data_IF_501612770189
#
_entry.id   IF_501612770189
#
_cell.length_a   1.000
_cell.length_b   1.000
_cell.length_c   1.000
_cell.angle_alpha   90.00
_cell.angle_beta   90.00
_cell.angle_gamma   90.00
#
_symmetry.space_group_name_H-M   'P 1'
#
loop_
_entity.id
_entity.type
_entity.pdbx_description
1 polymer ?
#
# COMPACT_ATOMS: atom_id res chain seq x y z
N UNK A 1 -8.00 17.04 -1.05
CA UNK A 1 -9.87 16.30 -0.19
C UNK A 1 -10.51 15.26 -1.06
N UNK A 2 -10.50 15.39 -2.42
CA UNK A 2 -11.37 13.94 -3.19
C UNK A 2 -10.38 12.95 -2.94
N UNK A 3 -9.04 12.88 -3.11
CA UNK A 3 -8.62 11.33 -2.71
C UNK A 3 -8.21 10.94 -1.71
N UNK A 4 -8.74 12.39 0.09
CA UNK A 4 -8.90 11.55 1.06
C UNK A 4 -10.32 10.89 1.41
N UNK A 5 -11.12 11.60 0.95
CA UNK A 5 -12.63 11.15 1.08
C UNK A 5 -12.45 9.50 0.32
N UNK A 6 -12.07 9.40 -1.22
CA UNK A 6 -12.14 8.02 -1.30
C UNK A 6 -11.06 7.23 -0.67
N UNK A 7 -9.92 7.20 -0.04
CA UNK A 7 -9.17 6.19 1.26
C UNK A 7 -9.92 5.88 2.36
N UNK A 8 -11.12 7.06 2.79
CA UNK A 8 -11.64 6.37 3.55
C UNK A 8 -12.81 5.67 3.50
N UNK A 9 -13.37 5.97 2.19
CA UNK A 9 -14.55 5.11 1.44
C UNK A 9 -13.95 3.47 1.58
N UNK A 10 -12.37 3.47 1.15
CA UNK A 10 -12.38 2.04 1.01
C UNK A 10 -11.27 1.93 2.18
N UNK A 11 -11.26 2.32 3.10
CA UNK A 11 -10.00 1.89 4.19
C UNK A 11 -10.56 0.83 5.11
N UNK A 12 -11.96 0.40 5.15
CA UNK A 12 -12.10 -1.04 5.78
C UNK A 12 -11.72 -2.12 4.75
N UNK A 13 -11.95 -2.17 3.26
CA UNK A 13 -11.42 -3.21 2.27
C UNK A 13 -10.36 -3.14 2.66
N UNK A 14 -9.25 -1.89 2.27
CA UNK A 14 -7.68 -1.89 2.68
C UNK A 14 -7.41 -2.65 3.16
N UNK A 15 -8.01 -2.08 4.95
CA UNK A 15 -7.18 -3.30 5.71
C UNK A 15 -7.29 -4.29 5.38
N UNK A 16 -8.75 -5.12 5.25
CA UNK A 16 -8.38 -6.04 4.95
C UNK A 16 -8.17 -7.01 4.30
N UNK A 17 -7.95 -6.11 3.00
CA UNK A 17 -6.89 -6.97 1.59
C UNK A 17 -5.41 -6.48 2.22
N UNK A 18 -5.12 -6.16 3.06
CA UNK A 18 -3.63 -6.23 3.21
C UNK A 18 -3.52 -7.31 4.08
N UNK A 19 -4.37 -7.32 5.05
CA UNK A 19 -4.17 -8.50 6.19
C UNK A 19 -4.37 -10.08 4.96
N UNK A 20 -5.06 -9.72 4.20
CA UNK A 20 -5.60 -11.22 3.88
C UNK A 20 -4.14 -11.63 2.73
N UNK A 21 -3.56 -10.81 2.09
CA UNK A 21 -2.32 -10.73 1.12
C UNK A 21 -1.01 -11.39 2.11
N UNK A 22 -0.85 -10.24 3.57
CA UNK A 22 -0.24 -10.68 4.08
C UNK A 22 -0.09 -12.89 4.94
N UNK A 23 -1.63 -13.10 4.82
CA UNK A 23 -1.61 -14.65 5.02
C UNK A 23 -0.89 -15.16 4.46
N UNK A 24 -1.86 -14.79 3.07
CA UNK A 24 -1.57 -15.60 1.69
C UNK A 24 -0.10 -15.92 1.26
N UNK A 25 0.73 -14.69 1.47
CA UNK A 25 2.24 -14.76 0.66
C UNK A 25 2.90 -15.28 2.23
N UNK A 26 1.83 -15.25 3.40
CA UNK A 26 2.93 -16.40 4.68
C UNK A 26 2.61 -17.71 4.59
N UNK A 27 2.16 -17.91 3.37
CA UNK A 27 2.13 -19.81 2.77
C UNK A 27 3.05 -19.54 1.76
N UNK A 28 3.05 -19.44 1.18
CA UNK A 28 3.98 -19.67 -0.72
C UNK A 28 4.98 -18.52 -0.87
N UNK A 29 4.76 -17.29 0.45
CA UNK A 29 6.17 -16.42 -0.21
C UNK A 29 6.26 -15.34 0.67
N UNK A 30 6.83 -15.46 1.90
CA UNK A 30 6.81 -14.89 3.27
C UNK A 30 7.57 -13.46 2.93
N UNK A 31 8.88 -13.45 1.99
CA UNK A 31 9.53 -12.84 1.46
C UNK A 31 8.91 -10.96 1.23
N UNK A 32 7.65 -10.99 0.68
CA UNK A 32 6.59 -10.22 0.47
C UNK A 32 6.54 -9.60 1.72
N UNK A 33 6.45 -9.28 3.10
CA UNK A 33 6.16 -8.98 4.26
C UNK A 33 7.14 -8.69 4.87
N UNK A 34 8.69 -9.54 4.33
CA UNK A 34 9.50 -9.76 5.66
C UNK A 34 9.67 -8.41 6.64
N UNK A 35 10.08 -7.14 5.87
CA UNK A 35 10.15 -6.24 6.18
C UNK A 35 9.38 -5.66 7.14
N UNK A 36 8.14 -6.11 7.43
CA UNK A 36 7.24 -6.02 9.14
C UNK A 36 6.63 -6.93 9.57
N UNK A 37 7.42 -8.41 9.22
CA UNK A 37 7.28 -9.40 9.91
C UNK A 37 7.25 -9.61 11.32
N UNK A 38 7.67 -8.53 11.72
CA UNK A 38 7.70 -8.48 13.32
C UNK A 38 5.92 -7.92 14.17
N UNK A 39 5.49 -7.52 12.89
CA UNK A 39 4.30 -6.82 13.16
C UNK A 39 2.97 -7.51 13.22
N UNK A 40 1.99 -7.55 14.24
CA UNK A 40 0.52 -8.04 14.56
C UNK A 40 -0.04 -7.54 13.30
N UNK A 41 -1.21 -7.81 13.05
CA UNK A 41 -2.35 -7.55 12.46
C UNK A 41 -2.91 -5.85 12.37
N UNK A 42 -3.15 -5.83 13.54
CA UNK A 42 -3.10 -5.11 14.83
C UNK A 42 -2.28 -3.64 14.28
N UNK A 43 -1.21 -4.10 14.40
CA UNK A 43 -0.04 -2.97 13.67
C UNK A 43 -0.07 -2.43 12.30
N UNK A 44 -0.23 -3.94 11.96
CA UNK A 44 -0.44 -3.48 10.66
C UNK A 44 -1.14 -2.88 9.77
N UNK A 45 -2.24 -2.96 10.19
CA UNK A 45 -3.42 -1.83 9.86
C UNK A 45 -3.84 -0.92 10.93
N UNK A 46 -3.03 -0.49 11.62
CA UNK A 46 -3.17 0.69 12.40
C UNK A 46 -3.44 2.34 11.98
N UNK A 47 -3.08 2.39 10.65
CA UNK A 47 -3.21 3.48 9.59
C UNK A 47 -4.69 3.74 9.47
N UNK A 48 -4.00 5.39 8.77
CA UNK A 48 -5.42 6.22 9.11
C UNK A 48 -5.24 7.32 7.44
N UNK A 49 -5.92 8.52 7.42
CA UNK A 49 -5.77 9.04 6.31
C UNK A 49 -4.55 9.70 6.74
N UNK A 50 -4.56 10.07 7.66
CA UNK A 50 -3.25 11.03 7.70
C UNK A 50 -1.88 10.14 7.44
N UNK A 51 -1.73 9.16 7.14
CA UNK A 51 -1.00 8.20 6.74
C UNK A 51 -0.64 8.13 5.52
N UNK A 52 -1.50 8.39 4.51
CA UNK A 52 -1.64 8.77 2.97
C UNK A 52 -0.58 9.87 3.07
N UNK A 53 0.65 9.46 2.61
CA UNK A 53 1.81 10.57 2.31
C UNK A 53 1.91 10.75 0.93
N UNK A 54 1.84 10.07 0.01
CA UNK A 54 1.63 10.11 -1.52
C UNK A 54 0.61 9.58 -2.29
N UNK A 55 0.00 10.73 -2.95
CA UNK A 55 -1.13 10.38 -4.01
C UNK A 55 -0.45 11.10 -5.59
N UNK A 56 -0.96 9.70 -6.60
CA UNK A 56 -1.38 9.99 -8.04
C UNK A 56 -2.41 9.42 -7.89
N UNK A 57 -3.18 10.73 -9.29
CA UNK A 57 -4.17 10.29 -10.46
C UNK A 57 -4.30 10.02 -11.31
N UNK A 58 -4.51 9.16 -12.12
CA UNK A 58 -4.70 8.49 -13.31
C UNK A 58 -5.93 9.23 -13.92
N UNK A 59 -6.66 9.69 -15.06
CA UNK A 59 -7.77 9.79 -15.38
C UNK A 59 -8.15 9.28 -16.73
N UNK A 60 -8.75 8.23 -16.87
CA UNK A 60 -9.47 7.97 -18.27
C UNK A 60 -10.62 8.18 -18.24
N UNK A 61 -11.15 7.67 -19.70
CA UNK A 61 -12.33 8.03 -20.34
C UNK A 61 -13.52 7.54 -19.18
N UNK A 62 -13.39 6.41 -18.21
CA UNK A 62 -14.20 5.78 -17.79
C UNK A 62 -13.96 6.24 -16.19
N UNK A 63 -13.18 6.91 -15.80
CA UNK A 63 -13.21 7.10 -14.20
C UNK A 63 -11.63 7.39 -13.85
N UNK A 64 -11.44 7.51 -12.60
CA UNK A 64 -10.18 8.06 -11.74
C UNK A 64 -9.72 6.89 -11.54
N UNK A 65 -7.98 6.59 -11.28
CA UNK A 65 -7.51 5.48 -10.89
C UNK A 65 -6.77 6.54 -10.05
N UNK A 66 -7.02 6.07 -8.50
CA UNK A 66 -5.82 6.61 -7.57
C UNK A 66 -5.36 5.49 -7.20
N UNK A 67 -3.72 6.10 -6.87
CA UNK A 67 -2.26 5.25 -6.25
C UNK A 67 -2.14 6.11 -5.20
N UNK A 68 -2.30 5.35 -4.06
CA UNK A 68 -1.70 6.18 -2.70
C UNK A 68 -0.58 4.91 -2.27
N UNK A 69 0.35 6.05 -1.68
CA UNK A 69 1.33 5.44 -0.49
C UNK A 69 0.90 5.82 0.94
N UNK A 70 0.98 4.08 1.71
CA UNK A 70 0.42 4.64 2.75
C UNK A 70 1.60 4.48 3.84
N UNK A 71 2.07 5.02 4.27
CA UNK A 71 3.27 4.75 5.76
C UNK A 71 2.14 3.89 6.89
N UNK A 72 3.18 3.10 7.28
CA UNK A 72 2.60 1.62 8.16
C UNK A 72 3.28 2.61 9.35
N UNK A 73 2.45 2.66 10.72
CA UNK A 73 3.35 4.02 11.64
C UNK A 73 4.02 2.82 12.64
N UNK A 74 3.32 1.62 13.29
CA UNK A 74 3.96 0.53 14.34
C UNK A 74 5.17 0.26 13.25
N UNK A 75 5.41 0.35 12.37
CA UNK A 75 6.85 0.10 11.37
C UNK A 75 7.79 0.03 12.22
N UNK A 76 8.21 1.40 12.37
CA UNK A 76 8.97 1.94 13.19
C UNK A 76 8.34 2.65 14.82
N UNK A 77 8.95 2.10 16.31
CA UNK A 77 8.51 2.62 17.06
C UNK A 77 8.96 4.01 17.54
N UNK A 78 9.90 4.22 16.99
CA UNK A 78 10.60 5.46 17.17
C UNK A 78 10.18 6.73 16.03
N UNK A 79 9.00 6.33 15.14
CA UNK A 79 8.66 6.75 14.22
C UNK A 79 8.67 8.44 14.61
N UNK A 80 8.96 9.54 14.08
CA UNK A 80 8.94 11.05 13.70
C UNK A 80 8.66 12.02 12.62
N UNK A 81 8.36 12.86 12.57
CA UNK A 81 8.33 13.68 11.49
C UNK A 81 9.67 14.66 11.16
N UNK A 82 10.13 14.29 10.15
CA UNK A 82 10.43 13.98 8.94
C UNK A 82 9.90 12.26 8.95
N UNK A 83 9.90 11.82 8.06
CA UNK A 83 10.00 9.93 7.88
C UNK A 83 11.17 9.53 7.71
N UNK A 84 11.68 8.93 8.17
CA UNK A 84 12.93 8.06 8.82
C UNK A 84 12.93 7.05 7.15
N UNK A 85 14.12 6.64 6.97
CA UNK A 85 14.62 6.00 6.37
C UNK A 85 13.79 3.88 6.23
N UNK A 86 13.63 4.17 7.97
CA UNK A 86 13.15 2.70 8.18
C UNK A 86 11.63 2.64 8.21
N UNK A 87 11.06 3.97 7.79
CA UNK A 87 9.91 3.87 7.53
C UNK A 87 9.04 2.79 6.86
N UNK A 88 8.36 1.72 6.99
CA UNK A 88 7.88 1.20 5.79
C UNK A 88 6.24 1.60 5.79
N UNK A 89 6.48 1.23 4.13
CA UNK A 89 4.95 2.18 3.38
C UNK A 89 4.48 0.91 2.87
N UNK A 90 2.97 0.36 2.21
CA UNK A 90 2.22 -0.28 0.91
C UNK A 90 2.00 0.91 0.27
N UNK A 91 1.24 0.31 -1.07
CA UNK A 91 0.86 0.86 -2.45
C UNK A 91 -0.28 -0.02 -2.65
N UNK A 92 -1.08 1.11 -2.84
CA UNK A 92 -2.78 0.55 -3.25
C UNK A 92 -2.92 1.49 -4.73
N UNK A 93 -3.94 0.89 -5.38
CA UNK A 93 -5.01 1.31 -6.44
C UNK A 93 -6.22 1.14 -6.07
N UNK A 94 -6.96 2.61 -6.21
CA UNK A 94 -7.97 2.46 -6.25
C UNK A 94 -8.77 2.85 -7.68
N UNK A 95 -10.11 2.67 -8.11
CA UNK A 95 -10.75 2.78 -9.00
C UNK A 95 -12.00 3.73 -8.70
N UNK A 96 -11.92 4.69 -9.23
CA UNK A 96 -13.11 5.85 -9.04
C UNK A 96 -14.21 6.14 -10.10
N UNK A 97 -14.90 5.77 -10.39
CA UNK A 97 -15.98 5.68 -12.15
C UNK A 97 -16.92 6.82 -11.90
N UNK A 98 -17.19 7.18 -11.06
CA UNK A 98 -17.66 8.50 -10.83
C UNK A 98 -16.64 9.87 -9.72
N UNK A 99 -17.69 9.41 -8.44
CA UNK A 99 -17.25 10.21 -6.85
C UNK A 99 -16.99 9.13 -6.22
N UNK A 100 -16.58 10.10 -4.79
CA UNK A 100 -15.34 9.20 -3.88
C UNK A 100 -16.75 8.03 -3.64
N UNK A 101 -18.49 8.22 -3.71
CA UNK A 101 -19.02 6.77 -3.00
C UNK A 101 -19.13 5.90 -4.16
N UNK A 102 -18.86 5.87 -4.95
CA UNK A 102 -18.55 4.59 -6.26
C UNK A 102 -16.81 4.44 -5.82
N UNK A 103 -16.23 4.82 -5.19
CA UNK A 103 -14.94 4.65 -4.90
C UNK A 103 -14.62 2.85 -4.49
N UNK A 104 -13.81 1.68 -5.12
CA UNK A 104 -13.34 0.87 -5.03
C UNK A 104 -11.88 0.66 -4.69
N UNK A 105 -11.62 -0.26 -4.25
CA UNK A 105 -9.91 -0.59 -3.69
C UNK A 105 -9.90 -1.78 -4.82
N UNK A 106 -8.88 -1.52 -5.72
CA UNK A 106 -8.54 -2.19 -7.11
C UNK A 106 -7.51 -3.56 -6.78
N UNK A 107 -6.25 -2.92 -6.11
CA UNK A 107 -5.54 -3.71 -6.12
C UNK A 107 -4.20 -3.28 -4.79
N UNK A 108 -3.73 -3.79 -3.96
CA UNK A 108 -2.35 -4.00 -3.50
C UNK A 108 -0.72 -4.14 -4.29
N UNK A 109 -0.15 -2.93 -4.32
CA UNK A 109 1.51 -3.48 -4.64
C UNK A 109 1.98 -4.56 -4.53
N UNK A 110 2.45 -5.43 -5.18
CA UNK A 110 3.12 -7.05 -5.25
C UNK A 110 4.08 -7.10 -6.05
N UNK A 111 5.49 -6.69 -5.62
CA UNK A 111 6.32 -6.53 -7.07
C UNK A 111 6.96 -7.59 -6.83
N UNK A 112 7.69 -8.34 -7.94
CA UNK A 112 8.93 -9.74 -8.20
C UNK A 112 9.40 -9.26 -9.38
N UNK A 113 10.80 -8.31 -8.79
CA UNK A 113 11.82 -7.95 -9.31
C UNK A 113 12.51 -9.56 -9.54
N UNK A 114 13.33 -9.40 -10.55
CA UNK A 114 14.89 -10.51 -10.81
C UNK A 114 15.74 -9.41 -10.89
N UNK A 115 17.00 -9.89 -10.24
CA UNK A 115 18.04 -9.58 -9.81
C UNK A 115 19.32 -10.15 -10.88
N UNK A 116 20.08 -9.41 -11.19
CA UNK A 116 21.70 -10.00 -11.78
C UNK A 116 21.88 -11.17 -10.95
N UNK A 117 21.97 -12.36 -11.63
CA UNK A 117 22.17 -13.66 -11.36
C UNK A 117 21.08 -14.18 -11.02
N UNK A 118 19.57 -14.34 -11.44
CA UNK A 118 18.12 -15.00 -11.54
C UNK A 118 17.77 -15.16 -10.37
N UNK A 119 18.38 -14.33 -9.44
CA UNK A 119 17.70 -14.32 -7.58
C UNK A 119 16.42 -13.33 -7.97
N UNK A 120 15.11 -13.59 -7.65
CA UNK A 120 13.97 -13.05 -7.12
C UNK A 120 13.93 -12.17 -5.84
N UNK A 121 13.29 -11.09 -6.23
CA UNK A 121 13.00 -10.33 -5.07
C UNK A 121 11.25 -10.22 -4.78
N UNK A 122 11.17 -10.07 -3.66
CA UNK A 122 9.42 -10.21 -3.55
C UNK A 122 9.19 -9.17 -2.65
N UNK A 123 8.53 -7.86 -3.36
CA UNK A 123 8.51 -6.99 -1.93
C UNK A 123 6.75 -6.28 -2.37
N UNK A 124 6.29 -6.03 -0.89
CA UNK A 124 4.70 -5.73 -0.62
C UNK A 124 5.11 -4.44 -0.31
N UNK A 125 6.26 -4.03 0.66
CA UNK A 125 6.51 -3.36 1.56
C UNK A 125 7.02 -2.34 1.41
N UNK A 126 7.22 -1.64 1.06
CA UNK A 126 8.04 0.27 0.14
C UNK A 126 8.73 0.62 1.13
N UNK A 127 9.56 2.09 1.03
CA UNK A 127 10.27 3.09 1.60
C UNK A 127 9.89 4.22 1.01
N UNK A 128 10.38 5.28 1.94
CA UNK A 128 9.98 6.78 1.66
C UNK A 128 10.31 7.48 -0.04
N UNK A 129 11.34 6.37 -0.59
CA UNK A 129 11.99 6.81 -1.70
C UNK A 129 11.48 5.99 -2.75
N UNK A 130 10.51 5.27 -2.70
CA UNK A 130 10.06 4.10 -3.82
C UNK A 130 9.16 5.19 -4.45
N UNK A 131 9.00 5.24 -5.59
CA UNK A 131 8.41 5.53 -6.52
C UNK A 131 6.77 4.91 -6.61
N UNK A 132 5.64 6.01 -6.61
CA UNK A 132 4.42 5.09 -7.22
C UNK A 132 4.28 5.29 -8.17
N UNK A 133 4.41 4.27 -9.13
CA UNK A 133 4.71 3.71 -10.45
C UNK A 133 2.76 2.69 -10.49
N UNK A 134 2.77 3.20 -11.99
CA UNK A 134 1.66 2.22 -12.21
C UNK A 134 1.68 0.42 -12.17
N UNK A 135 0.67 -0.21 -11.89
CA UNK A 135 0.51 -1.80 -11.39
C UNK A 135 -0.59 -2.02 -11.86
N UNK A 136 -0.38 -3.37 -12.29
CA UNK A 136 -2.07 -3.78 -12.67
C UNK A 136 -2.40 -4.82 -11.58
N UNK A 137 -1.93 -5.39 -10.60
CA UNK A 137 -1.64 -6.61 -10.06
C UNK A 137 -1.22 -5.99 -8.96
#
# INVERSE_FOLDING_TARGET
AESIEVFNKIHVDLKKALQHKRHEAAKHEPQYFQAVSNLSDQQLTNFSSDDLKEVRVGTTAYGKHILGKVLIPDSDPEHSFPEKPSDAYFMFRAFVPGDADTASLHSIRMSEEEREGGDKVFKAIFHQKDQIVWFDV
#
